data_IF_084494632691
#
_entry.id   IF_084494632691
#
_cell.length_a   1.000
_cell.length_b   1.000
_cell.length_c   1.000
_cell.angle_alpha   90.00
_cell.angle_beta   90.00
_cell.angle_gamma   90.00
#
_symmetry.space_group_name_H-M   'P 1'
#
loop_
_entity.id
_entity.type
_entity.pdbx_description
1 polymer ?
#
# COMPACT_ATOMS: atom_id res chain seq x y z
N UNK A 1 -10.81 29.23 -27.70
CA UNK A 1 -10.18 28.74 -26.69
C UNK A 1 -11.91 27.97 -25.89
N UNK A 2 -13.00 28.42 -25.58
CA UNK A 2 -13.85 27.76 -24.92
C UNK A 2 -14.35 26.38 -25.59
N UNK A 3 -14.02 26.10 -27.14
CA UNK A 3 -14.56 25.12 -27.39
C UNK A 3 -13.81 23.62 -27.25
N UNK A 4 -12.69 24.30 -27.25
CA UNK A 4 -11.83 23.02 -27.10
C UNK A 4 -11.44 22.45 -25.26
N UNK A 5 -11.65 23.24 -24.43
CA UNK A 5 -11.73 23.07 -23.16
C UNK A 5 -12.97 22.45 -22.85
N UNK A 6 -14.53 22.76 -23.46
CA UNK A 6 -15.40 21.50 -23.79
C UNK A 6 -15.59 20.15 -24.05
N UNK A 7 -14.38 20.26 -25.23
CA UNK A 7 -14.28 18.92 -25.80
C UNK A 7 -13.45 18.10 -25.20
N UNK A 8 -11.96 18.80 -24.49
CA UNK A 8 -11.10 18.14 -23.41
C UNK A 8 -11.89 17.93 -21.77
N UNK A 9 -12.59 18.27 -21.17
CA UNK A 9 -13.71 18.08 -20.32
C UNK A 9 -14.69 17.30 -20.81
N UNK A 10 -15.65 17.34 -21.84
CA UNK A 10 -16.11 16.18 -22.26
C UNK A 10 -15.45 15.24 -22.93
N UNK A 11 -14.25 14.32 -23.07
CA UNK A 11 -13.83 13.30 -22.93
C UNK A 11 -13.22 12.98 -22.11
N UNK A 12 -12.78 13.93 -21.14
CA UNK A 12 -12.04 13.38 -20.11
C UNK A 12 -13.05 12.79 -18.74
N UNK A 13 -14.77 13.34 -18.70
CA UNK A 13 -15.75 12.88 -18.39
C UNK A 13 -16.24 11.64 -18.79
N UNK A 14 -16.27 11.08 -20.53
CA UNK A 14 -16.28 10.14 -20.96
C UNK A 14 -15.30 9.01 -20.31
N UNK A 15 -14.10 9.29 -20.41
CA UNK A 15 -13.10 8.63 -19.73
C UNK A 15 -12.97 8.04 -18.56
N UNK A 16 -13.63 9.11 -17.90
CA UNK A 16 -13.87 9.28 -16.60
C UNK A 16 -14.56 7.86 -16.40
N UNK A 17 -16.09 8.24 -17.30
CA UNK A 17 -17.17 6.99 -17.02
C UNK A 17 -17.08 6.13 -17.59
N UNK A 18 -16.27 6.16 -18.66
CA UNK A 18 -15.60 4.40 -18.93
C UNK A 18 -14.61 3.59 -18.14
N UNK A 19 -13.72 4.46 -17.48
CA UNK A 19 -13.12 4.03 -16.19
C UNK A 19 -13.38 3.77 -14.88
N UNK A 20 -15.23 4.22 -14.44
CA UNK A 20 -15.83 3.95 -13.90
C UNK A 20 -16.56 2.41 -13.98
N UNK A 21 -16.19 1.84 -15.41
CA UNK A 21 -16.46 0.39 -15.63
C UNK A 21 -14.98 -0.42 -15.17
N UNK A 22 -14.09 0.65 -14.80
CA UNK A 22 -12.57 -0.28 -14.57
C UNK A 22 -12.77 -0.89 -12.75
N UNK A 23 -13.74 -2.27 -12.99
CA UNK A 23 -13.48 -2.86 -11.67
C UNK A 23 -12.93 -2.32 -10.96
N UNK A 24 -13.09 -1.88 -9.29
CA UNK A 24 -12.17 -1.89 -8.44
C UNK A 24 -11.44 -3.43 -8.22
N UNK A 25 -10.53 -3.68 -8.35
CA UNK A 25 -9.98 -5.26 -7.80
C UNK A 25 -9.76 -5.39 -6.75
N UNK A 26 -10.37 -6.75 -6.34
CA UNK A 26 -10.04 -7.49 -5.08
C UNK A 26 -9.18 -7.16 -4.41
N UNK A 27 -7.50 -7.35 -5.05
CA UNK A 27 -6.51 -6.93 -4.72
C UNK A 27 -6.26 -5.69 -4.02
N UNK A 28 -6.91 -4.50 -3.98
CA UNK A 28 -7.06 -3.46 -3.18
C UNK A 28 -7.86 -3.66 -2.45
N UNK A 29 -8.24 -4.87 -1.52
CA UNK A 29 -9.01 -5.33 -0.31
C UNK A 29 -7.91 -4.55 0.77
N UNK A 30 -8.90 -3.84 1.76
CA UNK A 30 -8.27 -3.08 2.92
C UNK A 30 -6.89 -4.33 4.10
N UNK A 31 -7.33 -5.65 3.18
CA UNK A 31 -6.61 -6.61 4.30
C UNK A 31 -5.04 -6.49 4.31
N UNK A 32 -4.59 -5.82 2.76
CA UNK A 32 -3.36 -5.63 2.24
C UNK A 32 -2.99 -4.05 2.41
N UNK A 33 -3.06 -4.07 3.63
CA UNK A 33 -2.20 -2.54 3.96
C UNK A 33 -0.28 -3.51 3.51
N UNK A 34 0.04 -2.80 2.20
CA UNK A 34 1.68 -3.19 1.67
C UNK A 34 2.23 -1.38 1.70
N UNK A 35 3.46 -1.66 1.83
CA UNK A 35 4.21 -0.39 0.89
C UNK A 35 4.00 -0.47 -0.49
N UNK A 36 3.55 0.86 -0.66
CA UNK A 36 3.98 1.06 -2.39
C UNK A 36 4.90 1.32 -3.04
N UNK A 37 6.14 1.83 -2.24
CA UNK A 37 7.25 1.67 -2.42
C UNK A 37 8.31 0.30 -2.67
N UNK A 38 7.87 -0.72 -1.96
CA UNK A 38 8.69 -1.85 -1.86
C UNK A 38 8.22 -2.85 -2.88
N UNK A 39 7.00 -3.22 -3.28
CA UNK A 39 6.63 -3.92 -4.67
C UNK A 39 6.03 -3.40 -6.09
N UNK A 40 7.02 -2.68 -6.49
CA UNK A 40 6.55 -2.62 -7.81
C UNK A 40 5.67 -3.28 -8.76
N UNK A 41 4.89 -3.28 -9.12
CA UNK A 41 3.80 -4.19 -9.73
C UNK A 41 4.38 -4.41 -11.00
N UNK A 42 4.21 -5.69 -11.60
CA UNK A 42 5.34 -5.91 -13.12
C UNK A 42 4.28 -4.92 -13.90
N UNK A 43 4.75 -4.20 -15.28
CA UNK A 43 3.94 -3.64 -15.33
C UNK A 43 4.07 -3.88 -17.25
N UNK A 44 3.29 -3.86 -17.93
CA UNK A 44 3.55 -3.60 -19.60
C UNK A 44 3.64 -1.75 -20.05
N UNK A 45 4.43 -1.56 -20.75
CA UNK A 45 4.55 -0.42 -21.40
C UNK A 45 3.21 0.81 -21.57
N UNK A 46 2.87 1.80 -21.53
CA UNK A 46 1.81 2.32 -22.15
C UNK A 46 1.70 2.61 -23.94
N UNK A 47 0.71 2.07 -24.34
CA UNK A 47 0.56 2.19 -25.64
C UNK A 47 0.45 4.10 -26.23
N UNK A 48 0.23 4.38 -27.29
CA UNK A 48 -0.23 5.59 -27.79
C UNK A 48 -1.19 5.99 -27.29
N UNK A 49 -2.61 5.49 -26.64
CA UNK A 49 -3.79 5.85 -26.20
C UNK A 49 -3.53 6.22 -24.58
N UNK A 50 -2.74 5.51 -23.89
CA UNK A 50 -2.61 5.72 -22.42
C UNK A 50 -1.28 7.07 -22.44
N UNK A 51 -0.15 6.82 -22.93
CA UNK A 51 0.42 7.70 -23.58
C UNK A 51 -0.01 9.53 -23.25
N UNK A 52 -1.29 9.22 -24.39
CA UNK A 52 -1.83 11.02 -24.04
C UNK A 52 -2.81 11.00 -23.20
N UNK A 53 -3.57 9.97 -22.60
CA UNK A 53 -3.90 9.83 -21.20
C UNK A 53 -3.21 10.32 -20.18
N UNK A 54 -1.66 10.05 -20.20
CA UNK A 54 -0.95 10.26 -19.01
C UNK A 54 -1.10 12.07 -19.07
N UNK A 55 -0.63 12.89 -20.23
CA UNK A 55 -0.31 13.78 -20.64
C UNK A 55 -1.14 14.90 -20.41
N UNK A 56 -2.66 14.34 -20.60
CA UNK A 56 -3.97 14.91 -20.23
C UNK A 56 -4.16 14.65 -18.99
N UNK A 57 -4.06 13.96 -18.02
CA UNK A 57 -3.70 14.25 -16.67
C UNK A 57 -2.93 15.11 -16.00
N UNK A 58 -1.97 14.88 -16.17
CA UNK A 58 -0.85 16.10 -15.99
C UNK A 58 -1.70 17.53 -16.09
N UNK A 59 -1.72 17.80 -16.74
CA UNK A 59 -2.44 19.09 -17.39
C UNK A 59 -3.99 19.30 -16.74
N UNK A 60 -4.64 18.51 -16.52
CA UNK A 60 -5.95 18.34 -16.17
C UNK A 60 -5.57 18.92 -14.23
N UNK A 61 -4.40 18.17 -14.29
CA UNK A 61 -4.69 18.08 -12.00
C UNK A 61 -4.67 19.17 -11.97
N UNK A 62 -3.51 19.97 -12.47
CA UNK A 62 -3.33 21.60 -12.29
C UNK A 62 -4.38 22.63 -12.38
N UNK A 63 -4.90 21.87 -13.55
CA UNK A 63 -6.21 22.84 -13.86
C UNK A 63 -7.29 22.63 -13.09
N UNK A 64 -7.58 21.55 -12.46
CA UNK A 64 -8.51 21.26 -11.77
C UNK A 64 -8.41 21.76 -10.15
N UNK A 65 -7.17 22.39 -9.76
CA UNK A 65 -6.73 22.51 -8.61
C UNK A 65 -6.83 24.05 -8.34
N UNK A 66 -6.60 24.47 -9.74
CA UNK A 66 -6.30 26.32 -9.45
C UNK A 66 -7.76 26.46 -9.63
N UNK A 67 -9.18 25.75 -10.48
CA UNK A 67 -10.23 25.99 -10.45
C UNK A 67 -11.13 25.92 -9.23
N UNK A 68 -11.16 25.06 -8.67
CA UNK A 68 -11.78 24.50 -7.53
C UNK A 68 -12.44 23.44 -8.27
N UNK A 69 -12.41 22.26 -9.48
CA UNK A 69 -13.45 21.71 -10.27
C UNK A 69 -13.16 20.53 -8.95
N UNK A 70 -14.06 20.42 -7.77
CA UNK A 70 -13.79 19.44 -7.13
C UNK A 70 -13.96 17.95 -7.18
N UNK A 71 -14.95 17.75 -8.98
CA UNK A 71 -15.32 16.27 -8.89
C UNK A 71 -14.15 15.90 -10.01
N UNK A 72 -13.54 17.00 -10.66
CA UNK A 72 -12.65 16.11 -11.94
C UNK A 72 -11.44 15.96 -10.97
N UNK A 73 -10.69 16.78 -9.71
CA UNK A 73 -9.82 16.32 -8.86
C UNK A 73 -9.98 15.28 -8.48
N UNK A 74 -11.42 14.87 -7.66
CA UNK A 74 -11.77 13.57 -7.20
C UNK A 74 -11.48 12.58 -8.10
N UNK A 75 -11.69 13.03 -9.66
CA UNK A 75 -11.57 11.60 -10.24
C UNK A 75 -10.33 11.39 -11.01
N UNK A 76 -9.47 12.40 -10.94
CA UNK A 76 -7.95 12.25 -11.06
C UNK A 76 -6.98 11.55 -9.66
N UNK A 77 -7.78 11.91 -9.21
CA UNK A 77 -7.02 11.34 -7.79
C UNK A 77 -7.11 9.93 -7.40
N UNK A 78 -8.36 9.96 -7.74
CA UNK A 78 -9.05 8.29 -7.71
C UNK A 78 -8.07 7.36 -8.88
N UNK A 79 -8.06 8.02 -10.21
CA UNK A 79 -6.96 7.20 -11.31
C UNK A 79 -5.71 7.14 -10.82
N UNK A 80 -4.93 8.20 -10.36
CA UNK A 80 -3.98 8.10 -9.71
C UNK A 80 -3.87 7.09 -8.65
N UNK A 81 -4.43 7.09 -7.72
CA UNK A 81 -4.32 6.09 -6.77
C UNK A 81 -4.78 4.93 -6.87
N UNK A 82 -5.50 4.54 -8.37
CA UNK A 82 -5.38 3.13 -8.29
C UNK A 82 -4.59 2.66 -9.33
N UNK A 83 -4.23 3.60 -10.31
CA UNK A 83 -3.19 3.17 -11.13
C UNK A 83 -3.78 2.95 -12.58
N UNK A 84 -3.32 2.38 -13.81
CA UNK A 84 -3.67 2.07 -15.18
C UNK A 84 -3.58 0.76 -15.53
N UNK A 85 -4.98 0.30 -15.94
CA UNK A 85 -4.66 -1.18 -16.43
C UNK A 85 -5.12 -1.38 -17.71
N UNK A 86 -4.48 -2.46 -18.36
CA UNK A 86 -5.26 -3.10 -19.92
C UNK A 86 -6.09 -3.91 -19.26
N UNK A 87 -7.13 -4.29 -20.11
CA UNK A 87 -7.77 -6.04 -20.31
C UNK A 87 -8.12 -6.83 -21.32
N UNK A 88 -7.05 -7.93 -21.31
CA UNK A 88 -6.76 -8.12 -22.56
C UNK A 88 -7.34 -9.70 -22.26
N UNK A 89 -7.70 -10.65 -22.92
CA UNK A 89 -7.94 -12.24 -23.06
C UNK A 89 -8.38 -12.09 -21.44
N UNK A 90 -9.12 -11.50 -20.98
CA UNK A 90 -9.81 -11.78 -19.57
C UNK A 90 -8.64 -11.73 -18.54
N UNK A 91 -7.25 -11.41 -18.79
CA UNK A 91 -6.64 -10.57 -17.62
C UNK A 91 -6.12 -9.39 -17.74
N UNK A 92 -5.91 -8.89 -16.75
CA UNK A 92 -5.34 -7.52 -16.34
C UNK A 92 -4.29 -7.37 -16.29
N UNK A 93 -3.54 -6.35 -16.93
CA UNK A 93 -2.29 -5.76 -16.83
C UNK A 93 -2.03 -4.81 -16.27
N UNK A 94 -1.08 -4.24 -15.71
CA UNK A 94 -0.62 -2.75 -14.85
C UNK A 94 0.25 -2.50 -15.81
N UNK A 95 -0.28 -0.78 -15.98
CA UNK A 95 0.64 -0.08 -17.71
C UNK A 95 1.27 0.94 -16.61
N UNK A 96 2.69 0.74 -16.96
CA UNK A 96 3.86 1.57 -16.70
C UNK A 96 3.76 3.00 -16.85
N UNK A 97 3.48 3.80 -16.05
CA UNK A 97 3.26 5.39 -15.69
C UNK A 97 4.32 5.70 -16.09
N UNK A 98 4.45 7.46 -16.72
CA UNK A 98 5.29 7.89 -17.34
C UNK A 98 6.07 8.42 -16.62
N UNK A 99 7.35 8.13 -16.81
CA UNK A 99 8.47 9.10 -15.93
C UNK A 99 7.94 10.42 -15.59
N UNK A 100 8.46 10.75 -14.40
CA UNK A 100 8.14 12.12 -14.23
C UNK A 100 6.55 12.66 -13.72
N UNK A 101 5.50 11.83 -14.12
CA UNK A 101 3.85 11.79 -13.38
C UNK A 101 3.83 12.06 -12.04
N UNK A 102 4.54 11.67 -10.83
CA UNK A 102 3.97 11.44 -9.83
C UNK A 102 5.22 12.35 -9.22
N UNK A 103 6.02 13.21 -9.89
CA UNK A 103 7.05 14.55 -9.27
C UNK A 103 6.02 15.62 -10.11
N UNK A 104 5.72 15.41 -10.95
CA UNK A 104 4.41 16.29 -11.13
C UNK A 104 3.44 16.75 -10.60
N UNK A 105 2.75 15.63 -9.73
CA UNK A 105 1.60 15.65 -9.56
C UNK A 105 2.15 15.71 -7.66
N UNK A 106 3.36 15.69 -7.08
CA UNK A 106 4.35 16.25 -6.08
C UNK A 106 4.18 17.30 -5.79
N UNK A 107 4.61 18.05 -6.99
CA UNK A 107 4.72 19.47 -7.18
C UNK A 107 3.73 20.38 -6.67
N UNK A 108 2.43 19.60 -7.13
CA UNK A 108 1.13 20.53 -7.46
C UNK A 108 0.53 20.11 -6.02
N UNK A 109 1.10 19.17 -5.17
CA UNK A 109 0.75 19.17 -3.97
C UNK A 109 1.39 19.67 -3.09
N UNK A 110 2.45 20.49 -2.98
CA UNK A 110 3.77 20.27 -2.10
C UNK A 110 3.06 21.56 -0.82
N UNK A 111 2.03 22.56 -1.89
CA UNK A 111 1.79 23.58 -0.55
C UNK A 111 0.51 23.19 -0.23
N UNK A 112 -0.45 22.12 -0.62
CA UNK A 112 -1.64 21.85 -0.24
C UNK A 112 -1.50 20.99 1.01
N UNK A 113 -2.45 21.68 2.30
CA UNK A 113 -2.77 20.65 3.51
C UNK A 113 -3.86 19.59 2.81
N UNK A 114 -3.08 18.56 4.10
CA UNK A 114 -3.69 17.02 4.06
C UNK A 114 -5.24 17.18 4.25
N UNK A 115 -6.19 16.97 3.95
CA UNK A 115 -7.31 16.86 4.45
C UNK A 115 -7.86 16.86 5.52
N UNK A 116 -8.34 16.91 6.97
CA UNK A 116 -8.58 16.27 7.79
C UNK A 116 -9.21 14.92 8.17
N UNK A 117 -9.53 14.13 7.52
CA UNK A 117 -9.97 13.30 7.26
C UNK A 117 -10.01 12.72 5.59
N UNK A 118 -8.85 12.54 4.86
CA UNK A 118 -9.02 12.02 3.73
C UNK A 118 -9.33 10.89 3.55
N UNK A 119 -9.90 10.78 1.93
CA UNK A 119 -10.77 9.38 1.85
C UNK A 119 -9.21 8.10 1.62
N UNK A 120 -9.42 7.10 1.36
CA UNK A 120 -8.42 6.04 0.95
C UNK A 120 -8.05 6.16 -0.07
N UNK A 121 -8.39 6.79 -1.38
CA UNK A 121 -8.00 7.22 -2.89
C UNK A 121 -6.88 8.16 -2.31
N UNK A 122 -7.11 9.28 -1.56
CA UNK A 122 -6.06 10.50 -1.37
C UNK A 122 -4.62 9.64 -0.05
N UNK A 123 -4.73 8.95 0.39
CA UNK A 123 -3.76 8.16 0.94
C UNK A 123 -3.08 6.91 -0.19
N UNK A 124 -3.38 6.76 -0.57
CA UNK A 124 -2.84 5.70 -1.46
C UNK A 124 -2.06 6.66 -2.56
N UNK A 125 -2.68 8.14 -2.52
CA UNK A 125 -2.15 8.51 -3.67
C UNK A 125 -1.00 9.27 -3.33
N UNK A 126 -0.94 9.95 -1.89
CA UNK A 126 0.64 9.92 -1.24
C UNK A 126 1.65 9.24 -0.93
N UNK A 127 0.33 8.23 -0.56
CA UNK A 127 2.05 6.92 -0.82
C UNK A 127 2.85 6.15 -1.99
N UNK A 128 1.98 7.09 -2.90
CA UNK A 128 2.81 7.21 -4.52
C UNK A 128 3.87 8.01 -4.60
N UNK A 129 3.96 8.98 -4.06
CA UNK A 129 4.54 10.40 -3.96
C UNK A 129 6.08 10.28 -3.53
N UNK A 130 7.32 10.15 -4.48
CA UNK A 130 8.82 10.32 -3.64
C UNK A 130 9.23 10.80 -2.74
N UNK A 131 8.83 12.67 -2.64
CA UNK A 131 9.53 13.16 -1.88
C UNK A 131 8.25 14.49 -1.35
N UNK A 132 7.09 14.15 -0.66
CA UNK A 132 6.23 14.47 -0.34
C UNK A 132 6.99 15.84 0.81
N UNK A 133 5.95 16.84 0.78
CA UNK A 133 6.42 17.93 1.95
C UNK A 133 6.09 17.78 3.15
N UNK A 134 7.18 18.29 4.01
CA UNK A 134 6.86 18.19 5.60
C UNK A 134 5.34 18.45 6.08
N UNK A 135 4.53 19.69 5.74
CA UNK A 135 3.34 20.24 5.62
C UNK A 135 2.54 18.52 5.67
N UNK A 136 2.79 17.63 3.87
CA UNK A 136 1.89 16.67 4.07
C UNK A 136 2.20 15.92 4.88
N UNK A 137 3.63 15.12 5.04
CA UNK A 137 4.08 14.08 6.01
C UNK A 137 3.29 14.31 7.74
N UNK A 138 3.40 15.59 8.02
CA UNK A 138 2.56 16.19 9.15
C UNK A 138 1.11 15.97 9.11
N UNK A 139 0.61 16.37 7.93
CA UNK A 139 -0.75 15.91 8.17
C UNK A 139 -1.45 14.19 7.91
N UNK A 140 -0.38 13.47 7.16
CA UNK A 140 -0.96 12.34 7.06
C UNK A 140 -0.46 11.97 8.69
N UNK A 141 0.24 12.38 9.67
CA UNK A 141 0.82 11.77 10.87
C UNK A 141 -0.50 12.02 12.17
N UNK A 142 -1.73 13.15 11.83
CA UNK A 142 -2.53 13.58 12.47
C UNK A 142 -3.97 13.15 11.87
N UNK A 143 -3.36 11.92 10.84
CA UNK A 143 -4.44 10.96 10.44
C UNK A 143 -4.10 9.71 11.40
N UNK A 144 -3.02 9.21 10.63
CA UNK A 144 -2.39 7.68 11.13
C UNK A 144 -2.41 7.72 12.73
N UNK A 145 -1.99 9.09 13.35
CA UNK A 145 -2.26 8.75 15.37
C UNK A 145 -3.46 9.44 15.66
N UNK A 146 -4.41 9.41 15.02
CA UNK A 146 -5.67 9.65 15.57
C UNK A 146 -6.27 9.13 16.56
N UNK A 147 -6.43 9.78 18.08
CA UNK A 147 -7.13 8.86 19.25
C UNK A 147 -8.57 8.15 18.49
N UNK A 148 -9.27 8.81 17.63
CA UNK A 148 -10.52 8.26 17.44
C UNK A 148 -10.64 7.20 16.31
N UNK A 149 -10.85 6.34 15.68
CA UNK A 149 -11.12 5.93 14.67
C UNK A 149 -12.42 6.91 13.31
N UNK A 150 -12.24 7.22 12.38
CA UNK A 150 -13.36 7.72 11.85
C UNK A 150 -13.37 6.41 10.69
N UNK A 151 -14.78 6.64 9.68
CA UNK A 151 -14.77 5.74 8.48
C UNK A 151 -15.00 6.34 7.22
N UNK A 152 -14.21 5.70 6.55
CA UNK A 152 -14.52 5.93 4.82
C UNK A 152 -15.27 5.29 4.57
N UNK A 153 -16.59 5.46 3.83
CA UNK A 153 -17.18 4.88 3.10
C UNK A 153 -16.36 4.29 1.83
N UNK A 154 -16.13 2.98 1.44
CA UNK A 154 -15.72 2.56 0.31
C UNK A 154 -16.91 1.71 -0.65
N UNK A 155 -17.17 2.17 -1.82
CA UNK A 155 -18.96 1.77 -2.24
C UNK A 155 -19.83 1.23 -1.55
N UNK A 156 -20.77 0.10 -1.47
CA UNK A 156 -21.59 -0.01 -1.04
C UNK A 156 -22.02 -0.16 0.04
N UNK A 157 -21.09 -0.93 1.55
CA UNK A 157 -21.26 -1.03 2.08
C UNK A 157 -20.28 -1.20 3.43
N UNK A 158 -18.68 -0.89 3.26
CA UNK A 158 -18.26 -1.20 4.02
C UNK A 158 -17.46 -0.23 4.07
N UNK A 159 -17.02 0.11 5.64
CA UNK A 159 -16.20 1.11 6.84
C UNK A 159 -15.35 0.78 6.67
N UNK A 160 -14.05 1.32 6.42
CA UNK A 160 -12.61 1.64 7.08
C UNK A 160 -12.16 2.63 7.16
N UNK A 161 -11.18 2.03 8.50
CA UNK A 161 -10.68 2.88 9.17
C UNK A 161 -9.42 3.33 8.38
N UNK A 162 -8.67 4.65 7.78
CA UNK A 162 -7.80 4.73 7.37
C UNK A 162 -6.53 5.20 7.95
N UNK A 163 -6.45 5.12 9.38
CA UNK A 163 -5.30 5.41 10.01
C UNK A 163 -4.38 4.59 9.74
N UNK A 164 -4.12 3.22 9.70
CA UNK A 164 -3.42 2.28 9.09
C UNK A 164 -2.59 2.23 7.86
N UNK A 165 -3.53 2.88 6.68
CA UNK A 165 -2.58 3.45 5.29
C UNK A 165 -2.59 5.10 5.80
N UNK A 166 -2.35 5.55 6.82
CA UNK A 166 -1.73 7.01 6.54
C UNK A 166 -0.08 6.37 7.49
N UNK A 167 -0.31 5.08 8.50
CA UNK A 167 0.69 4.71 8.71
C UNK A 167 2.02 4.03 8.04
N UNK A 168 1.49 3.11 7.39
CA UNK A 168 1.71 2.68 6.12
C UNK A 168 2.55 3.61 5.24
N UNK A 169 1.87 4.86 4.65
CA UNK A 169 2.06 6.07 3.57
C UNK A 169 3.62 6.43 4.68
N UNK A 170 3.78 6.78 5.94
CA UNK A 170 4.00 7.44 6.80
C UNK A 170 5.81 6.65 6.90
N UNK A 171 5.43 5.18 6.63
CA UNK A 171 6.78 4.73 6.69
C UNK A 171 7.18 3.96 5.83
N UNK A 172 6.47 4.54 4.40
CA UNK A 172 6.94 4.94 3.24
C UNK A 172 8.54 5.35 2.86
N UNK A 173 8.47 6.74 3.96
CA UNK A 173 9.11 7.74 3.98
C UNK A 173 10.62 7.30 4.96
N UNK A 174 10.46 6.48 5.78
CA UNK A 174 11.76 6.12 6.34
C UNK A 174 12.11 7.03 8.18
N UNK A 175 13.51 7.77 7.30
CA UNK A 175 14.21 8.44 8.21
C UNK A 175 13.14 10.23 9.03
N UNK A 176 12.21 10.17 7.44
CA UNK A 176 11.37 11.56 7.82
C UNK A 176 10.02 10.63 8.70
N UNK A 177 9.99 9.26 9.02
CA UNK A 177 8.98 9.22 9.66
C UNK A 177 9.52 9.00 11.21
N UNK A 178 10.61 9.34 11.80
CA UNK A 178 11.40 9.52 12.97
C UNK A 178 10.89 10.40 14.25
N UNK A 179 10.02 11.49 13.92
CA UNK A 179 9.55 12.41 15.04
C UNK A 179 8.18 11.78 15.92
N UNK A 180 7.69 10.34 15.00
CA UNK A 180 6.59 9.66 15.31
C UNK A 180 6.80 8.30 15.41
N UNK A 181 8.23 7.87 15.42
CA UNK A 181 8.40 6.71 15.85
C UNK A 181 7.80 6.09 17.20
N UNK A 182 8.52 6.78 18.30
CA UNK A 182 8.30 6.79 19.67
C UNK A 182 6.61 5.99 19.98
N UNK A 183 5.99 7.17 19.64
CA UNK A 183 4.36 6.77 19.45
C UNK A 183 3.87 5.52 18.86
N UNK A 184 4.44 5.08 17.44
CA UNK A 184 4.15 4.07 16.63
C UNK A 184 4.56 2.96 17.37
N UNK A 185 5.85 2.97 17.80
CA UNK A 185 6.29 1.75 19.23
C UNK A 185 5.72 1.30 20.26
N UNK A 186 4.91 2.38 20.42
CA UNK A 186 3.63 2.11 22.17
C UNK A 186 2.27 1.21 21.50
N UNK A 187 2.18 1.71 20.16
CA UNK A 187 0.88 1.25 19.48
C UNK A 187 0.98 -0.37 18.83
N UNK A 188 2.61 -0.57 19.14
CA UNK A 188 2.58 -2.05 17.83
C UNK A 188 1.66 -2.99 19.27
N UNK A 189 1.06 -3.55 18.23
CA UNK A 189 0.33 -5.00 18.43
C UNK A 189 -0.15 -5.95 17.30
N UNK A 190 0.28 -7.28 17.48
CA UNK A 190 -0.10 -8.17 16.17
C UNK A 190 -1.38 -8.97 16.13
N UNK A 191 -2.30 -8.44 16.80
CA UNK A 191 -3.98 -8.68 16.62
C UNK A 191 -4.46 -7.68 15.57
N UNK A 192 -4.06 -6.46 15.68
CA UNK A 192 -4.45 -5.53 15.37
C UNK A 192 -4.05 -4.67 13.65
N UNK A 193 -4.64 -4.52 13.10
CA UNK A 193 -4.62 -4.09 11.63
C UNK A 193 -3.55 -2.81 12.12
N UNK A 194 -3.82 -2.06 12.93
CA UNK A 194 -3.57 -0.61 13.62
C UNK A 194 -2.14 -1.12 14.29
N UNK A 195 -2.23 -1.64 14.77
CA UNK A 195 -0.32 -2.15 15.68
C UNK A 195 0.37 -2.68 14.77
N UNK A 196 -0.32 -3.64 13.33
CA UNK A 196 0.97 -4.33 13.05
C UNK A 196 1.11 -3.09 11.91
N UNK A 197 0.44 -1.94 11.46
CA UNK A 197 0.72 -0.75 10.71
C UNK A 197 2.00 0.41 11.55
N UNK A 198 1.46 0.79 12.87
CA UNK A 198 2.25 0.88 13.80
C UNK A 198 3.80 0.63 13.85
N UNK A 199 4.19 -0.82 13.48
CA UNK A 199 5.09 -1.61 14.05
C UNK A 199 6.06 -1.16 12.25
N UNK A 200 5.23 -0.92 11.33
CA UNK A 200 5.92 -0.92 9.97
C UNK A 200 6.87 1.24 9.96
N UNK A 201 6.00 1.98 10.74
CA UNK A 201 6.54 3.34 11.36
C UNK A 201 7.58 3.29 12.14
N UNK A 202 7.20 2.40 13.42
CA UNK A 202 8.39 2.33 14.48
C UNK A 202 9.77 1.47 13.76
N UNK A 203 9.85 0.67 12.45
CA UNK A 203 10.75 -0.10 12.10
C UNK A 203 11.51 0.61 10.79
N UNK A 204 10.52 1.46 10.34
CA UNK A 204 11.29 2.41 8.39
C UNK A 204 11.84 3.25 9.43
N UNK A 205 11.58 3.68 10.66
CA UNK A 205 12.69 4.97 11.48
C UNK A 205 13.49 4.48 12.47
N UNK A 206 14.15 3.33 12.71
CA UNK A 206 14.90 2.66 13.69
C UNK A 206 15.12 2.67 14.76
N UNK A 207 13.45 2.91 14.81
CA UNK A 207 13.56 3.07 16.42
C UNK A 207 13.82 1.81 17.58
N UNK A 208 14.80 2.01 18.58
CA UNK A 208 15.59 1.11 19.22
C UNK A 208 14.26 0.09 19.80
N UNK A 209 14.68 -1.04 19.75
CA UNK A 209 14.06 -2.17 20.29
C UNK A 209 12.93 -2.62 19.59
N UNK A 210 12.13 -1.68 18.47
CA UNK A 210 11.41 -2.14 17.56
C UNK A 210 11.21 -3.16 16.42
N UNK A 211 12.86 -3.45 16.49
CA UNK A 211 12.84 -4.96 15.21
C UNK A 211 12.78 -6.49 16.34
N UNK A 212 13.07 -6.06 16.83
CA UNK A 212 13.23 -7.30 18.01
C UNK A 212 11.40 -7.44 18.51
N UNK A 213 10.64 -6.25 19.07
CA UNK A 213 9.89 -6.46 19.19
C UNK A 213 8.84 -7.36 18.14
N UNK A 214 8.72 -6.60 17.05
CA UNK A 214 8.22 -6.98 16.13
C UNK A 214 8.34 -8.32 15.86
N UNK A 215 9.62 -8.69 15.69
CA UNK A 215 9.61 -10.39 15.43
C UNK A 215 9.38 -11.76 16.76
N UNK A 216 9.68 -10.53 18.02
CA UNK A 216 8.56 -10.91 19.36
C UNK A 216 7.18 -11.67 18.90
N UNK A 217 6.54 -10.53 18.33
CA UNK A 217 5.18 -9.82 18.01
C UNK A 217 4.30 -11.20 17.02
N UNK A 218 5.67 -11.44 15.86
CA UNK A 218 5.26 -12.16 14.91
C UNK A 218 5.41 -14.00 15.56
N UNK A 219 6.34 -13.94 16.05
CA UNK A 219 6.41 -15.77 16.92
C UNK A 219 5.12 -15.46 17.99
N UNK A 220 4.72 -14.75 18.54
CA UNK A 220 3.26 -15.08 19.22
C UNK A 220 2.54 -15.27 18.07
N UNK A 221 2.38 -14.43 17.36
CA UNK A 221 1.05 -15.14 16.07
C UNK A 221 1.21 -16.50 15.79
N UNK A 222 2.56 -17.31 15.85
CA UNK A 222 2.99 -18.81 15.52
C UNK A 222 2.77 -19.41 16.71
N UNK A 223 2.53 -19.05 18.00
CA UNK A 223 2.59 -19.37 19.18
C UNK A 223 0.97 -19.80 19.76
N UNK A 224 0.04 -19.07 18.85
CA UNK A 224 -1.24 -18.48 18.88
C UNK A 224 -2.04 -19.77 17.84
N UNK A 225 -1.67 -20.09 17.15
CA UNK A 225 -1.68 -21.32 15.83
C UNK A 225 -1.30 -22.78 17.15
N UNK A 226 -2.13 -23.36 16.97
CA UNK A 226 -2.02 -24.66 18.42
C UNK A 226 -1.09 -25.61 17.42
N UNK A 227 -0.08 -26.02 18.12
CA UNK A 227 1.16 -26.66 17.94
C UNK A 227 1.77 -26.26 16.04
N UNK A 228 1.53 -27.22 15.28
CA UNK A 228 2.13 -27.12 13.65
C UNK A 228 0.97 -27.01 13.19
N UNK A 229 -0.77 -26.47 13.68
CA UNK A 229 -1.20 -26.30 13.01
C UNK A 229 -1.03 -24.88 11.56
N UNK A 230 -1.89 -24.87 10.76
CA UNK A 230 -1.60 -24.00 9.28
C UNK A 230 -2.23 -22.66 10.13
N UNK A 231 -1.66 -21.50 9.89
CA UNK A 231 -1.66 -19.89 10.76
C UNK A 231 -3.38 -19.64 9.69
N UNK A 232 -4.09 -19.33 10.58
CA UNK A 232 -5.61 -18.87 9.87
C UNK A 232 -5.69 -17.24 9.32
N UNK A 233 -6.65 -16.95 8.43
CA UNK A 233 -6.16 -15.75 7.55
C UNK A 233 -6.57 -14.42 7.98
N UNK A 234 -6.44 -14.53 9.53
CA UNK A 234 -6.23 -13.01 10.24
C UNK A 234 -4.71 -13.15 10.74
N UNK A 235 -4.32 -14.15 11.48
CA UNK A 235 -3.03 -14.44 11.71
C UNK A 235 -2.06 -14.45 10.85
N UNK A 236 -2.35 -15.29 9.67
CA UNK A 236 -0.99 -15.17 8.44
C UNK A 236 -0.80 -13.60 7.75
N UNK A 237 -2.35 -12.94 7.45
CA UNK A 237 -2.48 -11.18 7.30
C UNK A 237 -1.29 -10.04 8.47
N UNK A 238 -1.90 -10.14 9.23
CA UNK A 238 -0.74 -9.54 10.28
C UNK A 238 0.90 -9.88 10.30
N UNK A 239 0.95 -11.10 10.30
CA UNK A 239 2.13 -11.69 10.17
C UNK A 239 2.82 -11.19 9.04
N UNK A 240 2.20 -11.33 7.70
CA UNK A 240 2.89 -10.87 6.53
C UNK A 240 3.18 -8.92 6.56
N UNK A 241 2.02 -8.21 7.49
CA UNK A 241 2.09 -7.23 7.68
C UNK A 241 3.33 -6.41 8.92
N UNK A 242 3.40 -7.03 9.44
CA UNK A 242 5.00 -7.41 10.27
C UNK A 242 6.14 -7.66 9.59
N UNK A 243 6.02 -8.86 9.09
CA UNK A 243 6.90 -8.64 7.73
C UNK A 243 7.59 -7.51 7.17
N UNK A 244 6.59 -7.16 6.59
CA UNK A 244 6.69 -5.45 5.71
C UNK A 244 7.24 -4.46 6.80
N UNK A 245 7.10 -4.48 7.59
CA UNK A 245 8.07 -3.49 8.75
C UNK A 245 9.26 -4.08 9.22
N UNK A 246 9.50 -5.58 8.80
CA UNK A 246 11.18 -5.65 8.60
C UNK A 246 11.93 -5.19 7.44
N UNK A 247 11.28 -4.75 6.00
CA UNK A 247 11.73 -4.68 4.69
C UNK A 247 11.65 -3.27 5.02
N UNK A 248 10.61 -2.60 5.33
CA UNK A 248 10.84 -0.91 5.48
C UNK A 248 12.26 -1.03 6.46
N UNK A 249 12.61 -1.40 7.52
CA UNK A 249 13.98 -1.66 8.29
C UNK A 249 15.32 -1.59 7.72
N UNK A 250 14.82 -1.66 6.56
CA UNK A 250 16.15 -1.93 5.38
C UNK A 250 17.39 -3.14 5.62
N UNK A 251 18.59 -2.63 5.80
CA UNK A 251 19.93 -3.53 6.25
C UNK A 251 19.32 -4.12 7.39
N UNK A 252 18.68 -3.35 8.76
CA UNK A 252 18.78 -3.55 9.99
C UNK A 252 17.83 -4.91 10.03
N UNK A 253 16.52 -5.10 9.24
CA UNK A 253 15.62 -5.78 9.12
C UNK A 253 16.39 -7.16 8.92
N UNK A 254 17.56 -7.38 8.75
CA UNK A 254 18.24 -8.48 7.56
C UNK A 254 18.70 -9.67 9.27
N UNK A 255 18.78 -9.21 10.48
CA UNK A 255 18.65 -9.50 11.61
C UNK A 255 18.10 -10.25 12.14
N UNK A 256 16.43 -10.18 11.90
CA UNK A 256 15.14 -10.20 12.32
C UNK A 256 14.36 -11.28 11.94
N UNK A 257 14.65 -11.92 10.77
CA UNK A 257 14.43 -12.57 10.10
C UNK A 257 13.79 -14.03 10.20
N UNK A 258 14.15 -14.84 11.82
CA UNK A 258 14.04 -16.16 12.57
C UNK A 258 12.17 -16.40 12.18
N UNK A 259 11.68 -15.64 12.85
CA UNK A 259 10.30 -15.43 12.69
C UNK A 259 9.55 -15.99 11.18
N UNK A 260 9.83 -15.43 10.51
CA UNK A 260 9.52 -15.99 8.74
C UNK A 260 10.32 -17.24 8.52
N UNK A 261 11.21 -17.18 8.98
CA UNK A 261 11.91 -18.77 8.19
C UNK A 261 11.29 -20.14 9.22
N UNK A 262 10.73 -19.88 10.49
CA UNK A 262 10.08 -20.37 11.19
C UNK A 262 8.11 -20.35 10.66
N UNK A 263 7.90 -19.34 9.55
CA UNK A 263 6.67 -19.53 8.85
C UNK A 263 6.65 -20.44 7.95
N UNK A 264 7.82 -20.22 7.00
CA UNK A 264 8.67 -21.16 6.14
C UNK A 264 8.05 -22.30 5.57
N UNK A 265 8.76 -22.79 7.43
CA UNK A 265 8.40 -24.35 8.08
C UNK A 265 7.51 -24.94 8.04
N UNK A 266 6.29 -23.76 7.96
CA UNK A 266 4.87 -24.35 7.99
C UNK A 266 4.05 -23.65 7.05
N UNK A 267 2.75 -24.36 7.30
CA UNK A 267 1.45 -24.05 6.32
C UNK A 267 0.52 -23.06 6.61
N UNK A 268 0.10 -22.16 5.69
CA UNK A 268 -1.08 -21.22 6.06
C UNK A 268 -2.49 -21.67 4.81
N UNK A 269 -3.72 -21.01 5.80
CA UNK A 269 -4.72 -21.41 5.35
C UNK A 269 -4.78 -20.05 4.51
N UNK A 270 -5.29 -21.15 3.07
CA UNK A 270 -5.59 -19.83 2.02
C UNK A 270 -7.16 -20.35 1.64
N UNK A 271 -8.17 -19.00 0.79
CA UNK A 271 -9.19 -19.72 0.12
C UNK A 271 -9.61 -20.19 -1.24
N UNK A 272 -9.70 -21.72 -1.14
CA UNK A 272 -9.62 -22.55 -2.73
C UNK A 272 -11.17 -22.46 -3.06
N UNK A 273 -12.36 -21.73 -3.07
CA UNK A 273 -13.14 -21.49 -3.69
C UNK A 273 -14.63 -21.82 -3.16
N UNK A 274 -14.70 -22.94 -3.89
CA UNK A 274 -15.65 -24.19 -3.28
C UNK A 274 -14.98 -25.59 -2.49
N UNK A 275 -13.59 -25.52 -2.48
CA UNK A 275 -12.65 -26.39 -1.71
C UNK A 275 -13.14 -26.25 -0.24
N UNK A 276 -13.28 -24.75 0.34
CA UNK A 276 -13.60 -24.24 1.26
C UNK A 276 -11.90 -23.38 1.54
N UNK A 277 -11.63 -24.15 2.78
CA UNK A 277 -9.97 -23.71 3.47
C UNK A 277 -8.98 -24.87 3.15
N UNK A 278 -7.95 -24.15 2.29
CA UNK A 278 -6.22 -25.26 2.07
C UNK A 278 -5.51 -24.82 2.51
N UNK A 279 -4.51 -25.85 3.17
CA UNK A 279 -3.27 -25.63 4.27
C UNK A 279 -2.41 -25.25 2.86
N UNK A 280 -1.63 -24.43 2.30
CA UNK A 280 -0.80 -24.30 1.39
C UNK A 280 0.43 -23.37 1.77
N UNK A 281 1.93 -23.33 1.11
CA UNK A 281 2.83 -22.97 1.48
C UNK A 281 2.58 -21.60 1.56
N UNK A 282 3.66 -20.43 2.02
CA UNK A 282 3.74 -19.28 2.69
C UNK A 282 4.07 -18.31 1.50
N UNK A 283 4.19 -19.03 0.18
CA UNK A 283 4.36 -18.59 -1.05
C UNK A 283 5.22 -17.23 -0.69
N UNK A 284 4.11 -15.93 -0.31
CA UNK A 284 4.31 -14.76 -0.47
C UNK A 284 6.10 -14.34 0.49
N UNK A 285 6.14 -15.24 1.93
CA UNK A 285 7.36 -14.65 2.26
C UNK A 285 8.41 -15.14 1.38
N UNK A 286 8.48 -15.69 -0.04
CA UNK A 286 9.65 -15.86 -0.37
C UNK A 286 10.10 -14.47 -0.98
N UNK A 287 8.64 -13.99 -1.67
CA UNK A 287 9.53 -12.36 -1.99
C UNK A 287 9.68 -11.75 -0.56
N UNK A 288 8.62 -11.62 -0.03
CA UNK A 288 9.37 -10.84 1.36
C UNK A 288 11.08 -10.76 1.79
N UNK A 289 11.25 -12.53 2.12
CA UNK A 289 12.69 -12.69 2.70
C UNK A 289 13.46 -12.23 1.83
N UNK A 290 13.35 -12.33 -0.07
CA UNK A 290 14.35 -11.77 -0.97
C UNK A 290 14.33 -10.38 -1.28
N UNK A 291 13.24 -9.51 -0.29
CA UNK A 291 13.61 -8.33 -0.23
C UNK A 291 14.25 -7.83 0.82
N UNK A 292 14.11 -8.69 1.75
CA UNK A 292 15.29 -8.11 3.28
C UNK A 292 16.45 -8.49 3.26
N UNK A 293 16.70 -9.75 2.28
CA UNK A 293 18.00 -10.46 2.78
C UNK A 293 17.84 -11.10 0.82
N UNK A 294 18.33 -10.16 -0.32
CA UNK A 294 18.27 -10.77 -1.58
C UNK A 294 19.58 -11.70 -1.78
N UNK A 295 20.95 -11.67 -0.92
CA UNK A 295 21.52 -12.49 -0.89
C UNK A 295 21.49 -14.03 -0.21
N UNK A 296 20.17 -14.21 0.13
CA UNK A 296 19.63 -15.37 0.95
C UNK A 296 19.24 -16.30 0.27
N UNK A 297 19.53 -17.62 0.46
CA UNK A 297 19.41 -19.09 0.03
C UNK A 297 18.05 -19.66 0.05
N UNK A 298 16.99 -18.43 0.16
CA UNK A 298 16.08 -19.22 0.57
C UNK A 298 15.34 -20.03 -0.23
N UNK A 299 15.64 -19.59 -1.73
CA UNK A 299 15.11 -20.17 -2.87
C UNK A 299 15.94 -21.93 -2.83
N UNK A 300 17.23 -21.90 -2.39
CA UNK A 300 17.33 -23.60 -2.08
C UNK A 300 17.12 -24.30 -1.28
N UNK A 301 16.32 -23.79 0.11
CA UNK A 301 16.18 -24.03 0.95
C UNK A 301 14.45 -24.36 0.77
N UNK A 302 13.69 -23.65 0.38
CA UNK A 302 12.19 -23.85 0.12
C UNK A 302 12.01 -24.06 -1.46
N UNK A 303 12.08 -24.87 -2.06
CA UNK A 303 11.40 -25.71 -3.32
C UNK A 303 10.70 -24.49 -3.94
N UNK A 304 9.24 -24.42 -3.27
CA UNK A 304 8.36 -23.64 -3.65
C UNK A 304 8.56 -21.80 -3.56
N UNK A 305 9.44 -21.75 -3.89
CA UNK A 305 9.84 -20.40 -4.03
C UNK A 305 10.49 -20.02 -5.12
N UNK A 306 10.73 -21.26 -5.65
CA UNK A 306 11.22 -21.50 -7.40
C UNK A 306 10.08 -21.51 -8.31
N UNK A 307 8.89 -21.59 -7.85
CA UNK A 307 7.77 -22.36 -8.78
C UNK A 307 7.06 -21.10 -8.71
#
# INVERSE_FOLDING_TARGET
MVKSLFLVLFGTLIGSIFTYWVSERKDDSFAEIRPANIYPRACIPADEKFKSVFDHLEALYGLALDTDLLTLKIGIEKQLSNGFFEREGGESKYICKPEGLYKAVERLLADEPVHPTPDLYQLRLYAKLENPSDNMLEGISKVAFRKQPYYVKTGSKKRQDPRPIAMTTLAQHGERAKPYASHAYHLIDHRTLLGTSAAQVAAAANYADSLSKIESAMFKILDEASGNAPLDFNQYDRFRQLSYALMLSEEEGRNHTDAIEALMDRKVYAWGGWFGRLAVDPKHMCQVMNSISPENTVTERYEYCSE
#
